data_IF_042994433346
#
_entry.id   IF_042994433346
#
_cell.length_a   1.000
_cell.length_b   1.000
_cell.length_c   1.000
_cell.angle_alpha   90.00
_cell.angle_beta   90.00
_cell.angle_gamma   90.00
#
_symmetry.space_group_name_H-M   'P 1'
#
loop_
_entity.id
_entity.type
_entity.pdbx_description
1 polymer ?
#
# COMPACT_ATOMS: atom_id res chain seq x y z
N UNK A 1 -26.37 -2.28 -0.04
CA UNK A 1 -24.85 -2.72 -0.71
C UNK A 1 -23.57 -2.49 -0.22
N UNK A 2 -23.20 -3.78 0.48
CA UNK A 2 -21.76 -3.70 0.90
C UNK A 2 -21.11 -2.71 -0.06
N UNK A 3 -20.13 -1.38 0.37
CA UNK A 3 -19.81 -0.93 -0.09
C UNK A 3 -18.17 -1.19 0.91
N UNK A 4 -18.10 -2.42 0.07
CA UNK A 4 -16.40 -2.93 0.83
C UNK A 4 -15.62 -2.15 0.02
N UNK A 5 -15.40 -1.06 0.25
CA UNK A 5 -14.14 0.06 0.53
C UNK A 5 -13.22 -0.91 0.15
N UNK A 6 -12.25 -0.06 -1.22
CA UNK A 6 -11.11 -1.25 -1.32
C UNK A 6 -10.31 -1.19 -0.48
N UNK A 7 -9.63 -2.00 0.05
CA UNK A 7 -8.53 -2.13 1.03
C UNK A 7 -7.29 -0.93 0.74
N UNK A 8 -7.08 -0.58 -0.37
CA UNK A 8 -6.49 0.22 -1.19
C UNK A 8 -7.03 1.66 -0.48
N UNK A 9 -8.42 1.97 -0.48
CA UNK A 9 -8.98 3.17 0.10
C UNK A 9 -8.84 3.17 1.17
N UNK A 10 -9.07 2.42 1.89
CA UNK A 10 -8.90 2.34 3.28
C UNK A 10 -7.48 2.65 3.89
N UNK A 11 -6.18 2.03 3.40
CA UNK A 11 -4.97 2.52 3.33
C UNK A 11 -4.79 3.86 3.21
N UNK A 12 -5.36 4.01 1.73
CA UNK A 12 -5.37 6.13 1.52
C UNK A 12 -5.65 6.46 2.54
N UNK A 13 -7.19 6.54 2.87
CA UNK A 13 -7.83 7.70 4.02
C UNK A 13 -7.07 7.21 5.52
N UNK A 14 -6.43 5.72 5.80
CA UNK A 14 -5.68 5.82 7.09
C UNK A 14 -4.44 6.74 7.25
N UNK A 15 -3.44 6.27 5.84
CA UNK A 15 -1.90 7.08 5.64
C UNK A 15 -2.12 8.72 5.47
N UNK A 16 -3.49 8.75 5.06
CA UNK A 16 -3.72 10.34 4.71
C UNK A 16 -2.78 10.66 3.53
N UNK A 17 -2.42 9.90 2.53
CA UNK A 17 -1.50 10.00 1.65
C UNK A 17 -1.78 8.50 0.65
N UNK A 18 -1.99 8.94 -0.44
CA UNK A 18 -1.79 7.60 -1.80
C UNK A 18 -1.06 6.46 -1.07
N UNK A 19 -1.51 5.18 -0.84
CA UNK A 19 -0.84 4.08 -0.47
C UNK A 19 0.38 3.62 -1.58
N UNK A 20 0.17 3.96 -3.03
CA UNK A 20 1.34 3.71 -3.81
C UNK A 20 2.33 4.65 -3.79
N UNK A 21 2.28 6.16 -3.19
CA UNK A 21 3.29 7.36 -3.01
C UNK A 21 3.70 6.20 -1.91
N UNK A 22 2.96 6.07 -0.54
CA UNK A 22 4.00 5.50 1.00
C UNK A 22 4.51 4.77 0.68
N UNK A 23 4.01 3.25 -0.40
CA UNK A 23 4.62 2.25 -0.84
C UNK A 23 6.42 2.52 -1.17
N UNK A 24 6.22 3.55 -2.20
CA UNK A 24 7.36 4.18 -3.19
C UNK A 24 8.36 4.75 -2.06
N UNK A 25 8.06 5.54 -1.35
CA UNK A 25 8.54 6.09 0.05
C UNK A 25 9.18 4.95 0.89
N UNK A 26 8.52 3.47 1.38
CA UNK A 26 8.93 2.08 1.98
C UNK A 26 9.94 1.66 1.42
N UNK A 27 9.80 1.25 -0.41
CA UNK A 27 10.48 0.95 -1.20
C UNK A 27 12.46 1.54 -1.43
N UNK A 28 11.97 3.20 -1.39
CA UNK A 28 13.21 4.00 -1.11
C UNK A 28 13.70 4.15 0.01
N UNK A 29 13.30 3.75 1.19
CA UNK A 29 14.05 3.41 2.35
C UNK A 29 15.40 3.30 2.16
N UNK A 30 16.43 3.38 3.19
CA UNK A 30 17.54 3.04 3.63
C UNK A 30 17.16 1.73 4.31
N UNK A 31 16.14 1.63 4.64
CA UNK A 31 15.99 -0.04 5.42
C UNK A 31 16.41 -0.93 4.08
N UNK A 32 15.55 -0.78 2.84
CA UNK A 32 15.49 -1.69 1.60
C UNK A 32 14.37 -2.90 1.98
N UNK A 33 13.38 -1.83 2.61
CA UNK A 33 12.17 -2.70 3.03
C UNK A 33 11.39 -3.90 1.85
N UNK A 34 11.56 -5.20 2.13
CA UNK A 34 10.46 -6.25 0.76
C UNK A 34 9.07 -5.74 0.98
N UNK A 35 8.33 -5.83 0.16
CA UNK A 35 6.74 -5.60 0.17
C UNK A 35 5.88 -6.71 1.06
N UNK A 36 6.34 -7.38 1.61
CA UNK A 36 5.70 -8.82 2.93
C UNK A 36 6.57 -7.51 4.32
N UNK A 37 7.18 -6.80 4.44
CA UNK A 37 7.45 -5.56 5.41
C UNK A 37 6.71 -4.66 5.09
N UNK A 38 6.66 -4.23 4.23
CA UNK A 38 5.68 -3.19 4.13
C UNK A 38 4.23 -3.69 4.42
N UNK A 39 3.52 -4.34 3.67
CA UNK A 39 2.56 -5.51 4.65
C UNK A 39 2.74 -5.24 5.93
N UNK A 40 3.60 -5.86 6.92
CA UNK A 40 3.28 -5.49 8.26
C UNK A 40 3.17 -4.40 8.86
N UNK A 41 3.90 -3.52 8.12
CA UNK A 41 3.89 -2.05 8.85
C UNK A 41 2.71 -1.67 8.07
N UNK A 42 2.30 -1.56 7.03
CA UNK A 42 1.05 -0.77 6.59
C UNK A 42 -0.15 -1.57 8.10
N UNK A 43 -0.33 -2.81 7.69
CA UNK A 43 -1.37 -3.68 8.64
C UNK A 43 -1.44 -3.13 10.31
N UNK A 44 0.07 -2.93 11.03
CA UNK A 44 0.40 -2.13 12.49
C UNK A 44 -0.38 -0.97 12.11
N UNK A 45 0.05 0.50 11.61
CA UNK A 45 -0.06 1.37 11.13
C UNK A 45 -1.45 1.50 10.98
N UNK A 46 -1.76 1.51 9.77
CA UNK A 46 -3.61 1.17 9.54
C UNK A 46 -4.62 0.13 9.96
N UNK A 47 -4.04 -0.94 10.62
CA UNK A 47 -5.07 -1.97 10.67
C UNK A 47 -5.56 -2.72 9.44
N UNK A 48 -5.02 -2.64 7.85
CA UNK A 48 -5.84 -2.89 7.01
C UNK A 48 -4.59 -4.29 6.58
N UNK A 49 -5.40 -5.29 6.63
CA UNK A 49 -4.51 -6.71 5.73
C UNK A 49 -4.87 -6.86 4.80
N UNK A 50 -3.69 -7.03 4.33
CA UNK A 50 -3.19 -7.02 2.59
C UNK A 50 -1.40 -7.84 2.49
N UNK A 51 -1.97 -8.14 1.26
CA UNK A 51 -0.48 -9.51 0.80
C UNK A 51 0.56 -8.63 -0.09
N UNK A 52 1.25 -8.82 0.30
CA UNK A 52 2.85 -8.00 -0.25
C UNK A 52 2.73 -7.81 -1.68
N UNK A 53 1.42 -9.38 -2.50
CA UNK A 53 1.48 -9.30 -3.86
C UNK A 53 0.52 -8.14 -4.37
N UNK A 54 -0.71 -7.72 -3.31
CA UNK A 54 -1.81 -6.42 -3.50
C UNK A 54 -0.73 -5.38 -3.49
N UNK A 55 0.42 -4.96 -2.14
CA UNK A 55 1.36 -3.70 -2.77
C UNK A 55 1.90 -3.98 -3.87
N UNK A 56 2.86 -4.76 -4.22
CA UNK A 56 3.17 -4.74 -5.79
C UNK A 56 2.15 -4.39 -6.20
N UNK A 57 1.03 -4.94 -6.67
CA UNK A 57 0.05 -3.99 -7.55
C UNK A 57 -0.28 -3.03 -7.90
N UNK A 58 -0.26 -2.33 -5.88
CA UNK A 58 -0.33 -0.95 -6.35
C UNK A 58 0.44 -0.12 -6.25
N UNK A 59 1.72 -0.81 -6.39
CA UNK A 59 3.22 0.04 -6.35
C UNK A 59 3.32 -0.04 -7.79
N UNK A 60 2.99 -0.84 -8.51
CA UNK A 60 2.64 -0.67 -10.35
C UNK A 60 1.97 0.10 -10.62
N UNK A 61 0.70 0.50 -10.03
CA UNK A 61 -0.33 1.75 -10.82
C UNK A 61 0.34 2.80 -10.87
N UNK A 62 1.26 3.11 -9.87
CA UNK A 62 2.31 4.31 -9.85
C UNK A 62 3.28 4.10 -10.83
N UNK A 63 4.01 3.14 -11.36
CA UNK A 63 5.06 3.08 -11.90
C UNK A 63 3.99 3.38 -13.68
N UNK A 64 2.77 2.35 -14.17
CA UNK A 64 2.02 3.11 -15.16
C UNK A 64 0.26 3.55 -14.45
N UNK A 65 0.56 4.69 -15.03
CA UNK A 65 -1.03 5.33 -14.76
C UNK A 65 -1.98 4.96 -15.72
N UNK A 66 -1.59 4.38 -17.06
CA UNK A 66 -2.37 3.90 -18.18
C UNK A 66 -3.26 2.55 -18.15
N UNK A 67 -2.47 1.95 -17.37
CA UNK A 67 -3.68 0.76 -17.25
C UNK A 67 -4.56 0.59 -17.27
#
# INVERSE_FOLDING_TARGET
MKVRTAPRERATEALKVDVAIWIHRQRNSPAKLTYRQIAAVLEAETGVKVTGEALRQWHATLENPAA
#
